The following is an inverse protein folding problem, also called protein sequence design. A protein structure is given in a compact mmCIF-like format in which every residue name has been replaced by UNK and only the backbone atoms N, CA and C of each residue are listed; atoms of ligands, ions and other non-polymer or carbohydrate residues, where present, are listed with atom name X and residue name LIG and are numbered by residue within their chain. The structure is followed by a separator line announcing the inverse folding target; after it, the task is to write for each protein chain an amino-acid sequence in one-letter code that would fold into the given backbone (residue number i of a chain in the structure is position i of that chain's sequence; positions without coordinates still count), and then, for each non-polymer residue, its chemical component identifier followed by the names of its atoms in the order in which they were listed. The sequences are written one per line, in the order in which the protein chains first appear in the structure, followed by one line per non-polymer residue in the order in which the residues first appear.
data_IF_346970376502
#
_entry.id   IF_346970376502
#
_cell.length_a   1.000
_cell.length_b   1.000
_cell.length_c   1.000
_cell.angle_alpha   90.00
_cell.angle_beta   90.00
_cell.angle_gamma   90.00
#
_symmetry.space_group_name_H-M   'P 1'
#
loop_
_entity.id
_entity.type
_entity.pdbx_description
1 polymer ?
#
# COMPACT_ATOMS: atom_id res chain seq x y z
N UNK A 1 -14.28 -17.11 -8.76
CA UNK A 1 -13.87 -17.47 -7.92
C UNK A 1 -13.30 -18.45 -7.48
N UNK A 2 -11.93 -18.21 -7.00
CA UNK A 2 -10.90 -19.67 -6.90
C UNK A 2 -11.30 -20.79 -5.52
N UNK A 3 -12.07 -21.55 -5.99
CA UNK A 3 -12.10 -22.77 -5.27
C UNK A 3 -11.05 -23.56 -4.80
N UNK A 4 -10.45 -23.17 -3.85
CA UNK A 4 -8.67 -23.80 -3.66
C UNK A 4 -10.04 -25.09 -2.50
N UNK A 5 -9.59 -26.45 -2.78
CA UNK A 5 -9.82 -27.00 -1.79
C UNK A 5 -8.39 -27.22 -0.79
N UNK A 6 -8.54 -27.26 0.69
CA UNK A 6 -7.37 -26.84 1.43
C UNK A 6 -6.27 -27.78 1.53
N UNK A 7 -6.80 -29.43 1.34
CA UNK A 7 -5.67 -30.28 1.32
C UNK A 7 -4.82 -29.95 -0.20
N UNK A 8 -4.99 -29.34 -0.77
CA UNK A 8 -4.41 -28.96 -1.90
C UNK A 8 -3.60 -28.07 -1.74
N UNK A 9 -4.13 -26.85 -1.33
CA UNK A 9 -3.17 -25.91 -0.34
C UNK A 9 -2.34 -26.24 0.23
N UNK A 10 -2.26 -27.29 1.57
CA UNK A 10 -1.67 -28.02 2.58
C UNK A 10 -0.36 -28.79 1.67
N UNK A 11 -0.61 -29.26 0.27
CA UNK A 11 0.17 -30.05 -0.40
C UNK A 11 1.21 -29.06 -1.12
N UNK A 12 0.56 -28.32 -1.90
CA UNK A 12 1.69 -27.79 -2.53
C UNK A 12 1.79 -26.08 -1.88
N UNK A 13 1.64 -25.79 -0.52
CA UNK A 13 2.07 -24.49 0.31
C UNK A 13 2.19 -25.60 2.10
N UNK A 14 2.97 -25.87 2.08
CA UNK A 14 2.99 -26.74 3.19
C UNK A 14 3.64 -25.68 4.30
N UNK A 15 4.58 -25.10 4.24
CA UNK A 15 5.03 -24.06 5.12
C UNK A 15 4.09 -22.99 5.24
N UNK A 16 3.42 -22.28 4.72
CA UNK A 16 2.58 -21.25 4.26
C UNK A 16 1.23 -21.75 5.74
N UNK A 17 0.99 -23.14 4.99
CA UNK A 17 -0.13 -24.10 6.03
C UNK A 17 0.33 -24.38 7.38
N UNK A 18 1.30 -24.70 7.63
CA UNK A 18 1.67 -24.90 9.29
C UNK A 18 2.18 -23.28 9.69
N UNK A 19 2.51 -22.12 8.93
CA UNK A 19 2.17 -20.65 9.54
C UNK A 19 0.93 -20.37 9.53
N UNK A 20 -0.46 -19.88 8.95
CA UNK A 20 -1.25 -20.47 8.94
C UNK A 20 -2.37 -20.70 10.32
N UNK A 21 -1.14 -21.77 10.39
CA UNK A 21 -2.42 -22.57 11.81
C UNK A 21 -2.03 -22.44 12.66
N UNK A 22 -0.71 -21.66 13.18
CA UNK A 22 -0.01 -20.78 14.27
C UNK A 22 -1.25 -19.75 14.29
N UNK A 23 -1.68 -19.56 15.60
CA UNK A 23 -3.02 -18.68 16.25
C UNK A 23 -2.50 -16.96 15.84
N UNK A 24 -1.49 -16.89 15.24
CA UNK A 24 -1.84 -15.60 14.55
C UNK A 24 -2.52 -15.54 13.13
N UNK A 25 -3.61 -14.91 13.43
CA UNK A 25 -3.76 -14.68 12.16
C UNK A 25 -3.48 -14.10 11.40
N UNK A 26 -3.75 -14.24 9.75
CA UNK A 26 -3.62 -13.49 8.48
C UNK A 26 -3.10 -11.72 9.16
N UNK A 27 -4.50 -11.84 9.42
CA UNK A 27 -4.74 -9.95 9.71
C UNK A 27 -3.97 -9.52 10.99
N UNK A 28 -3.30 -10.35 11.74
CA UNK A 28 -2.27 -10.03 13.15
C UNK A 28 -0.66 -9.76 12.16
N UNK A 29 0.06 -11.00 11.45
CA UNK A 29 0.78 -10.30 10.62
C UNK A 29 0.33 -9.48 9.26
N UNK A 30 -0.47 -9.04 9.24
CA UNK A 30 -0.52 -7.55 8.47
C UNK A 30 -0.58 -6.43 9.23
N UNK A 31 -1.64 -6.30 10.52
CA UNK A 31 -1.48 -5.60 11.40
C UNK A 31 -0.23 -4.75 11.50
N UNK A 32 1.18 -5.70 11.42
CA UNK A 32 2.32 -5.67 11.90
C UNK A 32 3.00 -4.42 10.76
N UNK A 33 2.50 -4.48 9.50
CA UNK A 33 2.48 -3.74 8.20
C UNK A 33 1.73 -2.89 7.74
N UNK A 34 1.59 -1.71 8.32
CA UNK A 34 0.74 -0.63 7.90
C UNK A 34 0.77 -0.42 6.20
N UNK A 35 0.16 -1.30 5.33
CA UNK A 35 0.46 -0.98 3.73
C UNK A 35 0.49 0.40 3.95
N UNK A 36 1.16 0.72 2.47
CA UNK A 36 1.75 2.45 1.85
C UNK A 36 0.23 2.62 1.39
N UNK A 37 -0.02 4.02 2.26
CA UNK A 37 -1.07 5.11 1.26
C UNK A 37 -0.62 5.91 0.03
N UNK A 38 -1.36 5.95 -0.37
CA UNK A 38 -1.17 7.54 -1.65
C UNK A 38 -0.54 8.27 -1.29
N UNK A 39 -0.73 8.59 0.12
CA UNK A 39 0.30 9.70 0.29
C UNK A 39 1.75 9.05 0.80
N UNK A 40 1.90 8.07 1.33
CA UNK A 40 3.55 7.39 1.20
C UNK A 40 4.17 7.93 0.00
N UNK A 41 3.23 7.48 -1.38
CA UNK A 41 3.83 7.52 -2.54
C UNK A 41 3.91 9.20 -3.27
N UNK A 42 2.99 9.72 -2.79
CA UNK A 42 3.27 11.15 -3.31
C UNK A 42 4.54 12.00 -2.82
N UNK A 43 4.75 11.63 -1.14
CA UNK A 43 5.91 11.91 -0.53
C UNK A 43 7.31 11.50 -1.49
N UNK A 44 7.14 10.68 -1.76
CA UNK A 44 8.22 10.60 -3.05
C UNK A 44 8.65 10.39 -4.64
N UNK A 45 7.33 11.13 -5.31
CA UNK A 45 7.33 11.68 -6.06
C UNK A 45 8.21 12.98 -6.05
N UNK A 46 9.05 14.09 -7.16
CA UNK A 46 10.07 14.27 -7.30
C UNK A 46 9.25 15.59 -8.25
N UNK A 47 8.15 15.33 -8.78
CA UNK A 47 7.07 16.76 -9.63
C UNK A 47 5.92 16.13 -9.77
N UNK A 48 5.06 17.24 -10.27
CA UNK A 48 3.71 17.28 -10.20
C UNK A 48 3.34 16.04 -11.45
N UNK A 49 3.74 15.88 -12.34
CA UNK A 49 3.56 14.80 -13.59
C UNK A 49 3.63 13.48 -12.87
N UNK A 50 4.50 13.23 -11.80
CA UNK A 50 4.74 11.83 -11.27
C UNK A 50 3.36 11.70 -10.17
N UNK A 51 2.88 12.77 -9.48
CA UNK A 51 2.05 12.79 -8.31
C UNK A 51 0.97 12.85 -9.22
N UNK A 52 0.54 12.86 -10.48
CA UNK A 52 -0.57 12.57 -11.28
C UNK A 52 -1.16 11.81 -11.49
N UNK A 53 -0.27 10.94 -12.01
CA UNK A 53 0.50 9.60 -12.45
C UNK A 53 0.11 8.33 -11.28
N UNK A 54 0.65 8.89 -10.91
CA UNK A 54 -0.03 8.11 -8.86
C UNK A 54 -1.36 8.48 -8.63
N UNK A 55 -2.00 9.31 -8.54
CA UNK A 55 -3.50 9.61 -7.86
C UNK A 55 -4.15 8.78 -9.46
N UNK A 56 -3.78 8.81 -10.70
CA UNK A 56 -4.75 8.13 -11.74
C UNK A 56 -4.39 6.62 -11.82
N UNK A 57 -3.65 6.06 -11.28
CA UNK A 57 -3.30 4.58 -10.76
C UNK A 57 -3.61 4.03 -9.30
N UNK A 58 -4.23 4.84 -8.36
CA UNK A 58 -4.59 4.65 -7.37
C UNK A 58 -5.95 4.33 -7.60
N UNK A 59 -6.57 5.64 -8.53
CA UNK A 59 -7.99 5.64 -8.67
C UNK A 59 -8.64 4.39 -9.71
N UNK A 60 -7.60 4.09 -10.79
CA UNK A 60 -7.37 2.60 -11.53
C UNK A 60 -7.58 1.60 -10.61
N UNK A 61 -6.98 1.75 -9.75
CA UNK A 61 -6.79 0.08 -8.94
C UNK A 61 -8.47 -0.09 -8.16
N UNK A 62 -9.25 1.00 -8.10
CA UNK A 62 -9.77 1.52 -6.41
C UNK A 62 -9.50 1.63 -5.73
N UNK A 63 -8.84 2.12 -5.18
CA UNK A 63 -7.92 2.66 -3.44
C UNK A 63 -9.04 3.90 -3.11
N UNK A 64 -8.93 4.93 -4.23
CA UNK A 64 -9.74 5.82 -3.86
C UNK A 64 -10.49 6.29 -4.71
N UNK A 65 -11.50 7.13 -4.31
CA UNK A 65 -12.85 7.28 -5.25
C UNK A 65 -12.38 8.75 -6.55
N UNK A 66 -12.86 8.76 -6.92
CA UNK A 66 -13.16 9.57 -8.16
C UNK A 66 -13.24 11.40 -7.43
N UNK A 67 -13.71 11.65 -6.52
CA UNK A 67 -14.02 12.60 -5.55
C UNK A 67 -12.53 13.29 -4.99
N UNK A 68 -12.01 12.16 -4.29
CA UNK A 68 -11.09 12.16 -3.75
C UNK A 68 -9.78 12.13 -4.62
N UNK A 69 -9.64 12.01 -5.88
CA UNK A 69 -8.63 12.07 -6.82
C UNK A 69 -8.50 13.73 -7.12
N UNK A 70 -9.86 13.84 -8.00
CA UNK A 70 -10.14 15.11 -8.09
C UNK A 70 -9.55 16.22 -6.98
N UNK A 71 -10.08 15.85 -5.75
CA UNK A 71 -9.01 16.86 -4.43
C UNK A 71 -7.93 16.85 -4.66
N UNK A 72 -7.29 15.36 -4.58
CA UNK A 72 -5.59 15.54 -4.55
C UNK A 72 -5.20 16.35 -5.89
N UNK A 73 -6.02 16.02 -6.88
CA UNK A 73 -5.48 17.16 -8.13
C UNK A 73 -5.20 18.53 -7.98
N UNK A 74 -6.03 18.90 -7.67
CA UNK A 74 -6.55 20.34 -7.53
C UNK A 74 -5.62 20.86 -6.56
N UNK A 75 -5.38 20.01 -5.37
CA UNK A 75 -4.54 20.39 -4.42
C UNK A 75 -3.06 20.27 -4.73
N UNK A 76 -2.79 19.51 -5.79
CA UNK A 76 -1.03 19.28 -6.21
C UNK A 76 -0.01 20.02 -5.71
N UNK A 77 -0.43 21.34 -5.92
CA UNK A 77 0.45 22.57 -5.70
C UNK A 77 0.38 22.52 -4.30
N UNK A 78 -0.19 22.52 -3.27
CA UNK A 78 0.03 22.36 -1.90
C UNK A 78 0.69 21.12 -1.44
N UNK A 79 0.68 19.89 -1.85
CA UNK A 79 1.29 18.40 -2.12
C UNK A 79 2.55 18.28 -2.65
N UNK A 80 3.26 19.71 -2.70
CA UNK A 80 4.44 19.65 -3.84
C UNK A 80 5.87 19.94 -2.27
N UNK A 81 5.08 20.52 -1.46
CA UNK A 81 6.27 20.79 -0.62
C UNK A 81 6.13 19.09 0.27
N UNK A 82 5.46 18.17 0.05
CA UNK A 82 5.76 16.54 -0.02
C UNK A 82 7.16 16.07 -0.69
N UNK A 83 6.99 16.51 -1.34
CA UNK A 83 7.74 15.37 -2.69
C UNK A 83 9.17 15.64 -2.28
N UNK A 84 9.80 14.52 -2.56
CA UNK A 84 11.18 14.05 -1.81
C UNK A 84 11.27 14.09 -0.55
N UNK A 85 10.46 14.24 0.30
CA UNK A 85 10.51 14.01 1.83
C UNK A 85 10.68 13.02 2.00
N UNK A 86 10.63 11.57 1.49
CA UNK A 86 10.82 10.18 1.73
C UNK A 86 11.78 9.74 0.95
N UNK A 87 12.77 9.03 1.75
CA UNK A 87 13.87 8.33 0.46
C UNK A 87 13.98 6.99 0.39
N UNK A 88 14.64 6.51 -0.46
CA UNK A 88 15.05 4.87 -0.54
C UNK A 88 15.26 4.01 0.58
N UNK A 89 14.65 3.46 1.12
CA UNK A 89 14.97 2.84 2.18
C UNK A 89 14.17 3.15 3.35
N UNK A 90 13.64 4.68 3.54
CA UNK A 90 12.48 5.15 4.68
C UNK A 90 11.59 4.13 4.90
N UNK A 91 10.80 3.54 4.53
CA UNK A 91 10.28 2.11 4.03
C UNK A 91 10.66 0.94 5.88
N UNK A 92 12.25 0.69 5.57
CA UNK A 92 12.47 0.11 6.34
C UNK A 92 13.12 1.11 7.52
N UNK A 93 13.82 2.00 7.48
CA UNK A 93 14.61 2.64 8.43
C UNK A 93 13.20 3.45 9.78
N UNK A 94 12.08 3.75 9.15
CA UNK A 94 11.08 5.17 9.98
C UNK A 94 10.43 3.44 10.37
N UNK A 95 10.00 2.60 9.62
CA UNK A 95 8.95 1.62 9.93
C UNK A 95 7.67 2.07 9.09
N UNK A 96 6.70 1.74 9.09
CA UNK A 96 5.52 1.72 8.26
C UNK A 96 5.00 3.01 9.34
N UNK A 97 4.93 4.35 9.45
CA UNK A 97 4.62 5.26 10.09
C UNK A 97 3.59 5.44 11.32
N UNK A 98 3.58 4.91 12.15
CA UNK A 98 2.49 4.54 13.41
C UNK A 98 2.18 6.47 13.47
N UNK A 99 1.30 6.83 12.79
CA UNK A 99 1.06 8.27 13.39
C UNK A 99 -0.64 7.94 13.21
#
# INVERSE_FOLDING_TARGET
MLNIDNEKFKKMFPKLSDELSSSESVGSLVRKRKLPTIMDHIERCENDEEAMEIIDFFLKIGEIKEEDAEELKNNIKELRDLFGTRKRGDYERRGLNLR
#
